data_IF_807502540934
#
_entry.id   IF_807502540934
#
_cell.length_a   1.000
_cell.length_b   1.000
_cell.length_c   1.000
_cell.angle_alpha   90.00
_cell.angle_beta   90.00
_cell.angle_gamma   90.00
#
_symmetry.space_group_name_H-M   'P 1'
#
loop_
_entity.id
_entity.type
_entity.pdbx_description
1 polymer ?
#
# COMPACT_ATOMS: atom_id res chain seq x y z
N UNK A 1 18.46 7.12 -1.37
CA UNK A 1 17.14 6.11 -1.39
C UNK A 1 16.06 5.80 -2.65
N UNK A 2 16.17 5.02 -3.36
CA UNK A 2 15.60 4.73 -4.16
C UNK A 2 13.96 4.83 -4.24
N UNK A 3 13.93 5.25 -6.02
CA UNK A 3 12.12 5.64 -5.92
C UNK A 3 12.16 4.18 -6.22
N UNK A 4 10.18 4.14 -5.60
CA UNK A 4 9.37 2.91 -5.79
C UNK A 4 9.10 2.87 -6.99
N UNK A 5 9.23 2.14 -7.37
CA UNK A 5 8.98 1.68 -9.10
C UNK A 5 7.41 1.41 -9.35
N UNK A 6 6.80 1.54 -10.44
CA UNK A 6 5.96 0.58 -10.39
C UNK A 6 5.68 -0.88 -10.43
N UNK A 7 6.81 -1.36 -10.91
CA UNK A 7 6.91 -2.68 -10.94
C UNK A 7 6.54 -3.59 -9.63
N UNK A 8 7.54 -2.82 -8.74
CA UNK A 8 7.82 -2.84 -7.10
C UNK A 8 5.94 -2.81 -6.48
N UNK A 9 5.64 -1.78 -7.30
CA UNK A 9 3.94 -1.70 -6.17
C UNK A 9 3.29 -2.41 -7.16
N UNK A 10 3.45 -2.82 -8.48
CA UNK A 10 2.53 -3.85 -8.52
C UNK A 10 2.38 -5.52 -8.41
N UNK A 11 4.09 -6.11 -7.48
CA UNK A 11 4.42 -7.18 -6.57
C UNK A 11 3.72 -6.72 -5.34
N UNK A 12 2.97 -5.84 -4.83
CA UNK A 12 2.53 -5.72 -3.59
C UNK A 12 0.88 -5.61 -3.86
N UNK A 13 -0.18 -5.55 -5.16
CA UNK A 13 -1.61 -6.01 -5.69
C UNK A 13 -2.16 -6.91 -4.95
N UNK A 14 -3.08 -6.74 -4.18
CA UNK A 14 -3.65 -7.58 -3.79
C UNK A 14 -3.60 -8.30 -2.33
N UNK A 15 -2.46 -7.65 -1.44
CA UNK A 15 -1.36 -7.60 -0.19
C UNK A 15 -2.04 -6.43 0.71
N UNK A 16 -1.92 -7.67 2.11
CA UNK A 16 -1.73 -5.84 2.78
C UNK A 16 -0.21 -5.19 3.04
N UNK A 17 -0.95 -3.87 3.78
CA UNK A 17 1.06 -3.50 3.26
C UNK A 17 1.20 -2.22 4.36
N UNK A 18 2.08 -2.08 5.20
CA UNK A 18 2.12 -0.78 5.76
C UNK A 18 2.91 0.11 4.46
N UNK A 19 2.26 1.46 4.45
CA UNK A 19 3.01 2.60 3.16
C UNK A 19 3.77 3.46 3.87
N UNK A 20 4.86 3.57 4.05
CA UNK A 20 6.03 3.87 4.14
C UNK A 20 6.44 5.61 3.83
N UNK A 21 5.32 7.06 4.11
CA UNK A 21 5.35 7.78 3.23
C UNK A 21 6.80 8.74 3.50
N UNK A 22 7.15 9.34 2.50
CA UNK A 22 8.60 10.15 2.31
C UNK A 22 8.44 11.35 3.43
N UNK A 23 7.37 11.66 4.08
CA UNK A 23 7.37 12.79 5.24
C UNK A 23 7.69 12.43 6.41
N UNK A 24 7.81 10.73 6.31
CA UNK A 24 7.89 9.90 7.52
C UNK A 24 6.73 9.40 8.20
N UNK A 25 6.08 9.51 7.67
CA UNK A 25 4.37 8.90 7.95
C UNK A 25 3.76 7.67 7.70
N UNK A 26 3.58 6.83 8.14
CA UNK A 26 3.07 5.41 7.40
C UNK A 26 1.73 4.94 8.31
N UNK A 27 1.12 4.95 6.68
CA UNK A 27 -0.36 4.27 6.06
C UNK A 27 -0.07 2.83 6.25
N UNK A 28 -1.11 2.68 7.67
CA UNK A 28 -0.46 1.20 8.74
C UNK A 28 -1.88 0.17 8.08
N UNK A 29 -1.43 -1.47 7.32
CA UNK A 29 -2.84 -2.02 7.23
C UNK A 29 -3.54 -1.62 6.01
N UNK A 30 -3.11 -1.55 4.92
CA UNK A 30 -4.04 -1.51 3.83
C UNK A 30 -3.94 -2.43 2.94
N UNK A 31 -4.91 -2.14 1.97
CA UNK A 31 -4.67 -3.35 1.02
C UNK A 31 -4.42 -2.37 -0.58
N UNK A 32 -3.43 -3.14 -1.10
CA UNK A 32 -3.28 -2.46 -2.67
C UNK A 32 -4.28 -2.83 -3.89
N UNK A 33 -4.95 -2.03 -4.14
CA UNK A 33 -6.14 -2.71 -5.03
C UNK A 33 -5.78 -2.59 -6.69
N UNK A 34 -5.00 -1.23 -7.24
CA UNK A 34 -4.64 -1.10 -8.38
C UNK A 34 -3.66 0.28 -8.33
N UNK A 35 -3.14 0.01 -9.62
CA UNK A 35 -2.14 0.82 -9.87
C UNK A 35 -2.72 2.25 -11.15
N UNK A 36 -2.88 3.25 -10.77
CA UNK A 36 -3.73 4.53 -11.54
C UNK A 36 -2.64 5.28 -12.06
N UNK A 37 -2.82 5.50 -13.71
CA UNK A 37 -1.95 6.57 -14.31
C UNK A 37 -2.89 7.32 -14.36
N UNK A 38 -2.29 8.71 -14.21
CA UNK A 38 -3.53 9.72 -14.46
C UNK A 38 -2.91 10.83 -16.19
N UNK A 39 -3.70 10.48 -17.02
CA UNK A 39 -3.34 10.74 -18.64
C UNK A 39 -3.19 12.64 -18.42
N UNK A 40 -3.48 12.98 -17.49
CA UNK A 40 -3.24 14.39 -17.51
C UNK A 40 -2.32 15.14 -16.85
N UNK A 41 -1.16 14.15 -16.22
CA UNK A 41 0.29 14.47 -16.28
C UNK A 41 0.33 14.35 -14.77
N UNK A 42 -0.66 14.32 -14.48
CA UNK A 42 -0.25 14.10 -12.53
C UNK A 42 0.55 13.37 -11.79
N UNK A 43 1.00 12.21 -12.81
CA UNK A 43 1.38 10.89 -12.27
C UNK A 43 0.85 9.21 -11.84
N UNK A 44 1.39 8.19 -11.20
CA UNK A 44 1.04 7.60 -10.81
C UNK A 44 0.52 7.62 -9.52
N UNK A 45 -1.06 6.83 -9.28
CA UNK A 45 -1.44 6.93 -8.02
C UNK A 45 -1.63 5.15 -7.44
N UNK A 46 -1.37 4.72 -6.21
CA UNK A 46 -1.91 3.90 -5.93
C UNK A 46 -3.00 3.69 -5.12
N UNK A 47 -4.31 2.74 -5.79
CA UNK A 47 -5.74 3.01 -5.26
C UNK A 47 -5.32 2.12 -3.99
N UNK A 48 -5.71 2.16 -2.44
CA UNK A 48 -6.00 1.40 -1.42
C UNK A 48 -7.01 1.50 -0.75
N UNK A 49 -7.47 0.18 0.08
CA UNK A 49 -8.27 0.34 1.07
C UNK A 49 -7.74 0.00 2.19
N UNK A 50 -8.22 0.24 3.23
CA UNK A 50 -7.98 0.39 4.79
C UNK A 50 -8.77 -1.42 5.07
N UNK A 51 -7.87 -1.97 5.70
CA UNK A 51 -8.29 -3.55 6.15
C UNK A 51 -9.60 -3.36 7.27
N UNK A 52 -10.19 -3.92 6.93
CA UNK A 52 -12.04 -3.91 7.26
C UNK A 52 -13.01 -3.04 6.79
N UNK A 53 -12.11 -1.98 6.54
CA UNK A 53 -12.98 -0.92 5.63
C UNK A 53 -13.38 -1.19 4.19
N UNK A 54 -14.43 -0.52 3.50
CA UNK A 54 -14.52 -0.69 2.26
C UNK A 54 -14.49 0.47 1.51
N UNK A 55 -14.29 2.15 1.75
CA UNK A 55 -13.64 3.29 1.30
C UNK A 55 -11.98 3.17 0.72
N UNK A 56 -12.01 3.27 -0.27
CA UNK A 56 -10.55 3.59 -0.89
C UNK A 56 -10.09 4.97 -1.56
N UNK A 57 -8.62 5.04 -1.14
CA UNK A 57 -8.37 6.40 -1.14
C UNK A 57 -6.77 6.08 -2.51
N UNK A 58 -6.45 7.35 -2.80
CA UNK A 58 -5.32 7.50 -3.79
C UNK A 58 -4.03 7.85 -2.88
N UNK A 59 -2.95 7.21 -3.16
CA UNK A 59 -1.89 7.96 -2.62
C UNK A 59 -0.78 7.92 -3.62
N UNK A 60 -0.19 9.49 -4.63
CA UNK A 60 0.74 9.11 -5.33
C UNK A 60 1.95 8.63 -5.24
N UNK A 61 2.52 7.71 -6.46
CA UNK A 61 3.49 6.55 -6.20
C UNK A 61 4.50 7.73 -5.51
N UNK A 62 5.03 8.65 -6.14
CA UNK A 62 6.11 9.68 -5.74
C UNK A 62 6.71 9.70 -4.09
N UNK A 63 5.20 9.78 -3.33
CA UNK A 63 5.47 10.26 -2.23
C UNK A 63 5.75 8.68 -1.02
N UNK A 64 5.48 7.48 -1.76
CA UNK A 64 5.65 6.27 -1.12
C UNK A 64 7.22 6.42 -0.87
N UNK A 65 7.85 5.74 0.07
CA UNK A 65 9.43 5.69 0.25
C UNK A 65 9.77 3.98 -0.03
N UNK A 66 8.62 3.49 0.55
CA UNK A 66 8.66 1.98 0.45
C UNK A 66 7.47 1.15 0.86
N UNK A 67 7.75 0.03 0.62
CA UNK A 67 6.17 -0.75 1.13
C UNK A 67 6.93 -1.82 2.02
N UNK A 68 5.98 -2.14 2.85
CA UNK A 68 6.42 -3.36 4.12
C UNK A 68 5.20 -4.43 3.95
N UNK A 69 5.50 -5.47 3.28
CA UNK A 69 4.33 -6.15 3.28
C UNK A 69 4.03 -7.09 4.97
N UNK A 70 2.46 -7.18 5.24
CA UNK A 70 2.05 -7.75 6.59
C UNK A 70 1.39 -9.32 5.99
N UNK A 71 1.69 -9.77 6.68
CA UNK A 71 1.22 -11.41 6.90
C UNK A 71 -0.12 -11.46 8.19
N UNK A 72 -1.34 -11.25 7.40
CA UNK A 72 -2.41 -11.43 7.95
C UNK A 72 -2.69 -12.98 8.60
N UNK A 73 -1.70 -13.54 7.83
CA UNK A 73 -2.13 -15.16 8.78
C UNK A 73 -1.27 -15.08 10.06
N UNK A 74 -0.44 -14.04 10.11
CA UNK A 74 0.32 -14.18 11.74
C UNK A 74 -0.48 -13.65 12.53
N UNK A 75 -1.14 -12.70 12.11
CA UNK A 75 -1.89 -12.08 12.71
C UNK A 75 -3.55 -13.37 13.54
N UNK A 76 -3.62 -13.59 12.13
CA UNK A 76 -4.74 -14.75 12.74
C UNK A 76 -4.64 -15.91 13.31
N UNK A 77 -3.41 -16.41 13.42
CA UNK A 77 -2.29 -17.56 13.99
C UNK A 77 -2.14 -17.17 15.91
N UNK A 78 -1.99 -15.71 15.87
CA UNK A 78 -2.10 -14.78 17.19
C UNK A 78 -3.34 -14.87 17.66
N UNK A 79 -4.33 -14.57 17.29
CA UNK A 79 -5.39 -14.65 17.73
C UNK A 79 -6.37 -15.64 18.25
N UNK A 80 -5.74 -16.93 17.29
CA UNK A 80 -6.37 -18.18 17.59
C UNK A 80 -5.81 -18.84 18.72
N UNK A 81 -4.56 -18.68 19.32
CA UNK A 81 -3.70 -18.85 20.12
C UNK A 81 -4.44 -18.55 21.41
N UNK A 82 -5.45 -17.82 21.38
CA UNK A 82 -5.89 -17.01 22.85
C UNK A 82 -7.20 -17.63 23.36
#
# INVERSE_FOLDING_TARGET
>A
MERLSVNTAKSFLGKNVNLHVKDGSVIVNVQLLEILRDDFGKGTFVNCVPYKRQNSFKVPLKKIAWVEQISLNLILENNDKN
#
